data_IF_700121697763
#
_entry.id   IF_700121697763
#
_cell.length_a   1.000
_cell.length_b   1.000
_cell.length_c   1.000
_cell.angle_alpha   90.00
_cell.angle_beta   90.00
_cell.angle_gamma   90.00
#
_symmetry.space_group_name_H-M   'P 1'
#
loop_
_entity.id
_entity.type
_entity.pdbx_description
1 polymer ?
#
# COMPACT_ATOMS: atom_id res chain seq x y z
N UNK A 1 11.23 3.03 8.52
CA UNK A 1 11.65 1.15 8.24
C UNK A 1 10.22 0.66 8.10
N UNK A 2 9.84 0.54 9.32
CA UNK A 2 8.14 -0.81 9.43
C UNK A 2 7.00 -0.49 8.48
N UNK A 3 6.80 0.88 7.97
CA UNK A 3 5.97 1.36 7.24
C UNK A 3 6.59 1.04 5.63
N UNK A 4 7.96 1.28 5.44
CA UNK A 4 8.00 1.31 4.08
C UNK A 4 8.26 -0.28 3.85
N UNK A 5 8.80 -1.01 4.22
CA UNK A 5 8.28 -2.52 4.18
C UNK A 5 6.92 -2.54 4.22
N UNK A 6 6.14 -2.17 4.93
CA UNK A 6 4.79 -2.88 4.80
C UNK A 6 4.07 -2.59 3.26
N UNK A 7 4.71 -1.17 3.09
CA UNK A 7 4.35 -0.65 1.54
C UNK A 7 4.83 -1.42 0.64
N UNK A 8 6.42 -2.19 0.72
CA UNK A 8 6.79 -2.59 -0.46
C UNK A 8 6.36 -4.25 -0.33
N UNK A 9 5.84 -4.80 0.84
CA UNK A 9 5.23 -6.05 0.68
C UNK A 9 3.54 -5.66 -0.28
N UNK A 10 3.25 -4.68 0.23
CA UNK A 10 1.88 -4.20 -0.08
C UNK A 10 1.71 -4.45 -2.02
N UNK A 11 2.70 -3.48 -2.43
CA UNK A 11 2.96 -3.32 -3.98
C UNK A 11 3.42 -4.56 -4.30
N UNK A 12 4.75 -5.77 -3.45
CA UNK A 12 4.89 -7.10 -4.09
C UNK A 12 3.56 -7.64 -4.15
N UNK A 13 2.76 -8.35 -3.16
CA UNK A 13 1.93 -8.92 -2.66
C UNK A 13 0.70 -8.77 -3.35
N UNK A 14 0.17 -7.56 -3.36
CA UNK A 14 -1.20 -6.80 -3.43
C UNK A 14 -2.08 -7.40 -2.54
N UNK A 15 -3.13 -7.93 -3.02
CA UNK A 15 -4.55 -8.27 -2.60
C UNK A 15 -4.51 -9.14 -1.12
N UNK A 16 -3.19 -10.17 -1.34
CA UNK A 16 -3.27 -10.97 -0.37
C UNK A 16 -2.40 -10.40 0.83
N UNK A 17 -1.70 -9.67 0.98
CA UNK A 17 -1.13 -8.50 2.02
C UNK A 17 -2.01 -7.44 2.29
N UNK A 18 -3.37 -7.04 2.10
CA UNK A 18 -4.15 -6.32 2.62
C UNK A 18 -4.53 -7.09 3.90
N UNK A 19 -4.84 -8.22 4.13
CA UNK A 19 -5.28 -8.62 5.47
C UNK A 19 -4.46 -8.41 6.28
N UNK A 20 -3.08 -8.20 6.74
CA UNK A 20 -1.99 -7.87 7.63
C UNK A 20 -2.23 -6.53 7.86
N UNK A 21 -2.40 -5.54 6.89
CA UNK A 21 -2.45 -4.11 7.04
C UNK A 21 -4.17 -4.06 7.70
N UNK A 22 -4.93 -4.84 8.01
CA UNK A 22 -6.18 -4.36 8.08
C UNK A 22 -5.72 -4.61 9.56
N UNK A 23 -5.52 -5.95 9.86
CA UNK A 23 -5.54 -6.19 11.40
C UNK A 23 -4.78 -5.16 11.91
N UNK A 24 -3.70 -5.17 11.91
CA UNK A 24 -2.95 -3.89 12.29
C UNK A 24 -3.35 -2.49 12.88
N UNK A 25 -3.95 -2.14 11.38
CA UNK A 25 -5.22 -0.90 11.35
C UNK A 25 -6.56 -1.15 10.97
N UNK A 26 -7.17 -1.37 12.08
CA UNK A 26 -8.60 -1.79 12.17
C UNK A 26 -9.58 -0.56 11.41
N UNK A 27 -9.22 0.89 11.56
CA UNK A 27 -9.85 1.60 11.14
C UNK A 27 -9.25 1.90 9.39
N UNK A 28 -8.70 1.24 9.12
CA UNK A 28 -8.16 1.27 7.42
C UNK A 28 -9.83 1.06 6.88
N UNK A 29 -9.48 2.20 5.83
CA UNK A 29 -10.46 1.80 4.71
C UNK A 29 -9.41 1.24 4.01
N UNK A 30 -10.29 -0.17 3.32
CA UNK A 30 -10.10 -1.39 3.00
C UNK A 30 -9.97 -0.94 1.23
N UNK A 31 -10.90 0.05 0.64
CA UNK A 31 -11.07 0.06 -0.43
C UNK A 31 -9.75 0.91 -1.10
N UNK A 32 -9.69 2.27 -0.24
CA UNK A 32 -8.72 3.44 -0.19
C UNK A 32 -6.89 2.45 -0.53
N UNK A 33 -6.96 1.51 0.28
CA UNK A 33 -5.71 0.70 0.38
C UNK A 33 -5.54 -0.15 -0.77
N UNK A 34 -6.54 -1.11 -1.36
CA UNK A 34 -6.51 -1.91 -2.43
C UNK A 34 -6.64 -0.97 -4.51
N UNK A 35 -7.33 0.43 -3.63
CA UNK A 35 -7.11 1.46 -4.90
C UNK A 35 -5.37 1.58 -4.88
N UNK A 36 -4.95 2.15 -4.09
CA UNK A 36 -3.71 2.82 -3.78
C UNK A 36 -2.28 1.58 -3.99
N UNK A 37 -2.67 0.36 -3.23
CA UNK A 37 -2.00 -0.84 -4.03
C UNK A 37 -1.55 -1.30 -5.65
N UNK A 38 -3.01 -1.41 -5.99
CA UNK A 38 -2.78 -1.44 -7.30
C UNK A 38 -2.64 -0.51 -8.56
N UNK A 39 -2.64 0.65 -8.18
CA UNK A 39 -2.29 1.91 -8.55
C UNK A 39 -0.50 1.78 -8.91
N UNK A 40 0.17 1.53 -7.50
CA UNK A 40 1.65 1.57 -7.17
C UNK A 40 1.82 0.52 -8.01
N UNK A 41 1.37 -0.82 -8.29
CA UNK A 41 1.63 -2.08 -8.66
C UNK A 41 2.12 -1.79 -9.90
N UNK A 42 0.85 -1.28 -10.88
CA UNK A 42 0.96 -1.06 -12.69
C UNK A 42 2.12 0.34 -12.88
N UNK A 43 2.31 1.53 -11.74
CA UNK A 43 3.42 2.27 -11.69
C UNK A 43 4.45 1.40 -11.84
N UNK A 44 5.31 0.01 -11.13
CA UNK A 44 5.81 -0.71 -10.69
C UNK A 44 6.47 -1.19 -12.31
N UNK A 45 5.73 -2.13 -12.48
CA UNK A 45 5.08 -2.84 -13.26
C UNK A 45 5.54 -2.33 -14.74
N UNK A 46 4.68 -0.54 -15.19
CA UNK A 46 5.02 0.06 -16.13
C UNK A 46 6.23 1.09 -16.30
N UNK A 47 6.87 0.69 -15.74
CA UNK A 47 8.22 1.81 -15.02
C UNK A 47 7.61 3.30 -14.87
N UNK A 48 6.46 3.85 -14.25
CA UNK A 48 6.29 5.12 -14.19
C UNK A 48 6.51 5.55 -13.12
N UNK A 49 6.31 6.92 -12.69
CA UNK A 49 7.19 7.46 -11.43
C UNK A 49 6.00 6.95 -10.46
N UNK A 50 6.70 6.76 -9.13
CA UNK A 50 6.20 6.17 -8.19
C UNK A 50 5.45 6.99 -7.03
N UNK A 51 3.74 7.48 -8.31
CA UNK A 51 3.09 8.54 -7.04
C UNK A 51 2.43 7.82 -6.11
N UNK A 52 1.64 6.65 -6.39
CA UNK A 52 0.81 5.70 -5.99
C UNK A 52 1.59 5.28 -4.80
N UNK A 53 2.76 4.72 -4.71
CA UNK A 53 3.48 4.32 -4.11
C UNK A 53 4.22 5.15 -2.88
N UNK A 54 4.54 7.04 -3.20
CA UNK A 54 4.44 7.24 -2.31
C UNK A 54 2.99 7.55 -1.65
N UNK A 55 1.80 7.79 -2.04
CA UNK A 55 0.64 8.14 -1.10
C UNK A 55 0.52 7.49 -0.75
N UNK A 56 0.52 5.66 -1.00
CA UNK A 56 0.53 4.54 -0.51
C UNK A 56 1.35 4.88 1.21
N UNK A 57 2.67 5.11 1.23
CA UNK A 57 3.07 5.20 2.57
C UNK A 57 2.79 6.34 3.05
N UNK A 58 2.26 7.35 2.82
CA UNK A 58 1.63 8.64 3.24
C UNK A 58 0.11 7.97 3.96
N UNK A 59 -0.72 7.47 3.23
CA UNK A 59 -1.51 6.76 4.19
C UNK A 59 -1.37 5.81 5.09
N UNK A 60 -0.06 5.07 5.12
CA UNK A 60 -0.05 3.62 5.86
C UNK A 60 0.25 5.07 7.26
N UNK A 61 1.15 5.65 6.89
CA UNK A 61 1.66 6.83 8.06
C UNK A 61 0.28 7.40 8.91
N UNK A 62 -0.45 8.18 8.19
CA UNK A 62 -1.57 8.68 8.40
C UNK A 62 -2.85 8.09 9.54
N UNK A 63 -2.56 6.47 9.15
CA UNK A 63 -3.18 5.20 9.99
C UNK A 63 -2.50 4.90 11.16
N UNK A 64 -1.61 5.64 11.79
CA UNK A 64 -1.04 5.37 12.97
C UNK A 64 -0.48 6.52 13.56
#
# INVERSE_FOLDING_TARGET
>A
QHLERLRDTLIDEGDAALGEVLAEFPGADRQQLRQLVRQARREREHGNAPKSSRALFRYLRDLG
#
